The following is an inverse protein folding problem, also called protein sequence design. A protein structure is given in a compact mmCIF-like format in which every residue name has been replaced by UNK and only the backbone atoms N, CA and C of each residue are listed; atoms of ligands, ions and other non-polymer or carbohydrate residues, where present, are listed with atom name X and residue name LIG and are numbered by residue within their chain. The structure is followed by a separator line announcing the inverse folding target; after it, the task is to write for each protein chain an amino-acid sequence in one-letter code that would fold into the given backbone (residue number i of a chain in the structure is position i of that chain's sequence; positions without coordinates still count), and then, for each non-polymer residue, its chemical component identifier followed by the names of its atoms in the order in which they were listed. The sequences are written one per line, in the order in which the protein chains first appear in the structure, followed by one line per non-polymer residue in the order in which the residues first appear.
data_IF_886041387556
#
_entry.id   IF_886041387556
#
_cell.length_a   1.000
_cell.length_b   1.000
_cell.length_c   1.000
_cell.angle_alpha   90.00
_cell.angle_beta   90.00
_cell.angle_gamma   90.00
#
_symmetry.space_group_name_H-M   'P 1'
#
loop_
_entity.id
_entity.type
_entity.pdbx_description
1 polymer ?
#
# COMPACT_ATOMS: atom_id res chain seq x y z
N UNK A 1 39.45 -25.41 3.94
CA UNK A 1 39.92 -24.47 2.52
C UNK A 1 39.23 -24.89 1.34
N UNK A 2 38.70 -23.83 0.65
CA UNK A 2 37.64 -23.79 -0.29
C UNK A 2 38.60 -25.25 -1.62
N UNK A 3 37.85 -25.48 -2.58
CA UNK A 3 38.12 -26.79 -3.56
C UNK A 3 38.65 -26.30 -4.15
N UNK A 4 39.72 -26.59 -4.74
CA UNK A 4 40.44 -25.97 -5.81
C UNK A 4 39.58 -25.64 -7.44
N UNK A 5 39.59 -24.77 -7.42
CA UNK A 5 39.15 -24.22 -8.82
C UNK A 5 37.84 -23.18 -8.91
N UNK A 6 37.08 -23.08 -7.39
CA UNK A 6 36.07 -22.15 -7.29
C UNK A 6 37.00 -20.35 -7.46
N UNK A 7 36.81 -20.11 -8.66
CA UNK A 7 37.29 -18.76 -9.19
C UNK A 7 36.06 -17.60 -9.29
N UNK A 8 34.67 -17.91 -8.80
CA UNK A 8 33.71 -16.96 -8.93
C UNK A 8 33.70 -16.46 -7.68
N UNK A 9 32.79 -15.29 -7.80
CA UNK A 9 32.23 -14.84 -6.39
C UNK A 9 31.17 -15.14 -5.89
N UNK A 10 30.67 -16.32 -6.08
CA UNK A 10 29.79 -16.93 -5.95
C UNK A 10 30.45 -17.96 -4.79
N UNK A 11 29.83 -18.08 -3.51
CA UNK A 11 30.35 -19.37 -2.49
C UNK A 11 29.27 -20.13 -2.69
N UNK A 12 29.60 -21.53 -2.86
CA UNK A 12 28.62 -22.73 -2.66
C UNK A 12 29.14 -23.25 -1.21
N UNK A 13 27.98 -23.17 -0.36
CA UNK A 13 28.28 -24.04 1.12
C UNK A 13 27.47 -25.35 0.65
N UNK A 14 27.94 -26.05 0.43
CA UNK A 14 27.54 -27.83 -0.02
C UNK A 14 27.58 -28.60 0.71
N UNK A 15 26.52 -29.06 1.63
CA UNK A 15 26.64 -30.11 3.00
C UNK A 15 27.57 -29.35 4.22
N UNK A 16 27.73 -28.41 4.35
CA UNK A 16 28.65 -28.06 5.58
C UNK A 16 27.40 -28.05 7.01
N UNK A 17 28.11 -28.95 8.12
CA UNK A 17 27.38 -28.17 9.36
C UNK A 17 28.25 -28.03 9.83
N UNK A 18 28.80 -26.50 9.94
CA UNK A 18 29.50 -25.80 10.69
C UNK A 18 28.90 -25.84 12.45
N UNK A 19 29.43 -27.11 13.05
CA UNK A 19 29.68 -27.17 14.35
C UNK A 19 30.74 -26.35 15.18
N UNK A 20 30.82 -24.87 14.80
CA UNK A 20 31.85 -24.03 15.97
C UNK A 20 31.12 -23.35 17.15
N UNK A 21 31.96 -24.22 17.99
CA UNK A 21 31.46 -23.04 19.50
C UNK A 21 32.08 -21.68 19.57
N UNK A 22 32.64 -21.20 18.27
CA UNK A 22 33.35 -20.03 18.03
C UNK A 22 32.62 -19.63 16.80
N UNK A 23 31.40 -18.78 16.89
CA UNK A 23 31.29 -18.22 15.89
C UNK A 23 32.03 -17.56 14.98
N UNK A 24 32.05 -17.41 13.58
CA UNK A 24 33.12 -16.30 12.68
C UNK A 24 33.34 -15.18 13.10
N UNK A 25 34.68 -15.20 14.28
CA UNK A 25 34.35 -13.82 14.70
C UNK A 25 35.12 -13.37 13.90
N UNK A 26 35.08 -13.15 12.63
CA UNK A 26 35.74 -12.34 11.52
C UNK A 26 34.92 -10.98 11.40
N UNK A 27 35.39 -10.13 11.21
CA UNK A 27 34.07 -8.75 10.74
C UNK A 27 34.56 -8.73 9.24
N UNK A 28 34.47 -9.99 8.35
CA UNK A 28 34.41 -9.97 7.24
C UNK A 28 32.76 -10.23 6.45
N UNK A 29 32.14 -9.24 6.35
CA UNK A 29 31.00 -9.01 5.84
C UNK A 29 30.92 -10.42 4.37
N UNK A 30 30.36 -11.30 4.65
CA UNK A 30 29.95 -12.08 3.07
C UNK A 30 29.37 -11.53 2.64
N UNK A 31 29.90 -10.35 1.53
CA UNK A 31 29.41 -9.99 0.05
C UNK A 31 29.22 -10.78 -1.02
N UNK A 32 28.55 -11.56 -0.53
CA UNK A 32 28.56 -12.20 -2.52
C UNK A 32 27.77 -11.52 -3.46
N UNK A 33 27.60 -11.35 -4.21
CA UNK A 33 27.19 -10.79 -5.64
C UNK A 33 25.71 -10.88 -5.73
N UNK A 34 25.55 -12.92 -5.24
CA UNK A 34 24.25 -13.58 -4.81
C UNK A 34 24.52 -14.58 -4.10
N UNK A 35 23.23 -14.71 -3.09
CA UNK A 35 23.41 -15.73 -2.35
C UNK A 35 22.14 -16.91 -2.20
N UNK A 36 22.43 -17.86 -3.26
CA UNK A 36 21.88 -19.21 -2.83
C UNK A 36 21.64 -20.06 -2.39
N UNK A 37 20.47 -20.71 -1.64
CA UNK A 37 20.31 -21.36 -0.50
C UNK A 37 19.05 -22.29 -1.27
N UNK A 38 19.74 -23.29 -1.06
CA UNK A 38 18.75 -24.41 -1.58
C UNK A 38 18.33 -25.11 -0.19
N UNK A 39 17.01 -25.41 0.48
CA UNK A 39 16.38 -25.57 1.37
C UNK A 39 15.80 -24.30 2.08
N UNK A 40 16.02 -24.63 3.43
CA UNK A 40 15.98 -23.85 4.99
C UNK A 40 16.42 -23.09 5.27
N UNK A 41 16.25 -21.78 5.03
CA UNK A 41 17.46 -20.82 5.76
C UNK A 41 16.94 -20.37 7.03
N UNK A 42 17.55 -20.30 8.12
CA UNK A 42 16.95 -19.92 9.47
C UNK A 42 17.90 -18.64 9.90
N UNK A 43 17.39 -17.55 10.40
CA UNK A 43 18.38 -16.14 10.59
C UNK A 43 17.72 -15.97 12.08
N UNK A 44 18.55 -15.96 12.84
CA UNK A 44 18.63 -15.91 14.62
C UNK A 44 18.85 -14.56 14.69
N UNK A 45 18.18 -13.86 14.94
CA UNK A 45 17.79 -12.28 14.84
C UNK A 45 17.26 -11.10 14.11
N UNK A 46 18.11 -10.44 13.34
CA UNK A 46 17.44 -9.18 12.45
C UNK A 46 17.97 -9.69 11.41
N UNK A 47 17.34 -9.94 10.36
CA UNK A 47 17.59 -9.79 8.69
C UNK A 47 17.05 -8.24 8.05
N UNK A 48 18.32 -7.47 7.38
CA UNK A 48 17.92 -6.14 7.07
C UNK A 48 18.18 -6.73 5.34
N UNK A 49 16.94 -6.54 4.61
CA UNK A 49 16.66 -6.24 3.49
C UNK A 49 17.38 -5.03 2.87
N UNK A 50 18.27 -4.60 2.25
CA UNK A 50 18.43 -2.93 1.50
C UNK A 50 17.49 -2.52 0.36
N UNK A 51 16.97 -3.82 0.03
CA UNK A 51 16.21 -3.61 -1.33
C UNK A 51 14.78 -4.14 -1.46
N UNK A 52 14.95 -4.76 -2.28
CA UNK A 52 12.98 -5.79 -2.20
C UNK A 52 13.50 -7.22 -1.68
N UNK A 53 12.43 -7.77 -1.09
CA UNK A 53 12.61 -8.53 -0.70
C UNK A 53 11.36 -9.73 -1.56
N UNK A 54 11.69 -10.58 -2.57
CA UNK A 54 10.66 -11.15 -3.73
C UNK A 54 10.49 -12.34 -2.57
N UNK A 55 8.91 -12.86 -2.48
CA UNK A 55 8.73 -14.34 -1.72
C UNK A 55 7.75 -14.78 -3.05
N UNK A 56 8.37 -15.97 -3.78
CA UNK A 56 7.00 -16.91 -4.64
C UNK A 56 6.34 -17.91 -3.95
N UNK A 57 6.60 -17.99 -2.77
CA UNK A 57 5.19 -18.52 -1.79
C UNK A 57 4.76 -17.47 -0.72
N UNK A 58 4.31 -18.21 0.52
CA UNK A 58 3.55 -17.54 1.48
C UNK A 58 4.57 -17.11 2.45
N UNK A 59 4.14 -16.03 2.76
CA UNK A 59 4.74 -15.46 3.87
C UNK A 59 4.46 -15.35 5.25
N UNK A 60 4.71 -16.72 6.06
CA UNK A 60 4.26 -17.25 7.33
C UNK A 60 4.91 -16.96 8.42
N UNK A 61 4.28 -15.87 9.24
CA UNK A 61 5.17 -14.60 10.60
C UNK A 61 3.97 -14.22 10.89
N UNK A 62 4.37 -14.29 12.81
CA UNK A 62 3.73 -13.32 13.63
C UNK A 62 4.53 -12.31 13.36
N UNK A 63 3.88 -11.45 12.31
CA UNK A 63 4.28 -9.82 12.05
C UNK A 63 3.43 -9.14 12.43
N UNK A 64 3.83 -7.80 13.24
CA UNK A 64 3.31 -6.85 12.89
C UNK A 64 3.79 -6.48 11.36
N UNK A 65 3.33 -6.52 10.31
CA UNK A 65 3.76 -5.28 9.36
C UNK A 65 3.30 -4.23 9.75
N UNK A 66 3.53 -3.51 10.26
CA UNK A 66 3.64 -2.16 10.84
C UNK A 66 4.60 -1.32 10.02
N UNK A 67 4.28 -0.73 8.67
CA UNK A 67 5.52 0.46 8.61
C UNK A 67 5.70 1.23 9.52
N UNK A 68 6.33 1.45 10.40
CA UNK A 68 7.05 2.06 11.13
C UNK A 68 6.38 3.32 10.90
N UNK A 69 6.15 4.45 11.47
CA UNK A 69 5.71 5.96 11.69
C UNK A 69 7.55 6.78 11.22
N UNK A 70 7.68 7.22 10.36
CA UNK A 70 8.60 8.03 9.60
C UNK A 70 8.22 9.46 9.63
N UNK A 71 9.10 10.42 10.21
CA UNK A 71 8.99 11.37 9.72
C UNK A 71 10.12 12.10 9.39
N UNK A 72 11.07 11.36 8.44
CA UNK A 72 11.30 11.79 7.24
C UNK A 72 10.24 11.69 6.00
N UNK A 73 10.41 12.56 5.59
CA UNK A 73 10.00 13.08 4.37
C UNK A 73 10.44 12.05 2.74
N UNK A 74 9.64 11.20 2.41
CA UNK A 74 10.15 10.42 1.24
C UNK A 74 10.01 11.44 -0.43
N UNK A 75 10.41 12.24 -0.84
CA UNK A 75 10.92 13.05 -1.92
C UNK A 75 11.74 12.65 -3.59
N UNK A 76 9.94 12.72 -3.85
CA UNK A 76 10.16 12.17 -5.69
C UNK A 76 10.77 13.60 -6.41
N UNK A 77 11.53 13.10 -7.57
CA UNK A 77 11.49 14.23 -8.67
C UNK A 77 10.54 14.28 -9.65
N UNK A 78 9.99 15.30 -9.90
CA UNK A 78 9.16 15.38 -10.88
C UNK A 78 9.72 15.99 -12.34
N UNK A 79 9.24 15.28 -13.13
CA UNK A 79 10.14 15.65 -14.69
C UNK A 79 8.74 15.82 -15.88
N UNK A 80 8.45 16.85 -16.34
CA UNK A 80 7.07 16.96 -17.57
C UNK A 80 8.23 15.75 -18.88
N UNK A 81 7.77 15.46 -19.72
CA UNK A 81 8.49 15.03 -20.76
C UNK A 81 7.43 14.50 -21.79
N UNK A 82 7.84 14.66 -22.82
CA UNK A 82 6.91 13.91 -24.68
C UNK A 82 6.52 12.50 -24.14
N UNK A 83 5.51 12.02 -23.99
CA UNK A 83 5.30 10.14 -23.87
C UNK A 83 6.03 9.50 -24.78
N UNK A 84 6.79 8.20 -24.09
CA UNK A 84 6.88 7.53 -25.25
C UNK A 84 6.61 5.83 -24.50
N UNK A 85 6.34 4.84 -26.02
CA UNK A 85 6.11 3.86 -25.49
C UNK A 85 5.98 3.47 -24.45
N UNK A 86 6.72 3.35 -23.18
CA UNK A 86 6.80 3.42 -21.83
C UNK A 86 5.94 3.72 -20.65
N UNK A 87 5.57 4.85 -21.51
CA UNK A 87 4.46 6.00 -20.64
C UNK A 87 2.97 4.93 -21.02
N UNK A 88 2.23 4.24 -19.42
CA UNK A 88 1.02 4.30 -19.37
C UNK A 88 -0.52 4.13 -20.30
N UNK A 89 -0.39 5.60 -20.69
CA UNK A 89 -0.83 6.12 -20.80
C UNK A 89 -0.45 6.70 -22.56
N UNK A 90 0.23 6.09 -23.47
CA UNK A 90 0.82 6.80 -24.70
C UNK A 90 -0.47 6.82 -25.59
N UNK A 91 -0.63 7.59 -26.32
CA UNK A 91 -1.89 8.04 -26.82
C UNK A 91 -2.85 8.24 -26.53
N UNK A 92 -2.80 8.20 -25.34
CA UNK A 92 -4.10 9.32 -24.89
C UNK A 92 -3.91 10.50 -24.01
N UNK A 93 -5.25 11.05 -23.80
CA UNK A 93 -4.67 12.27 -22.85
C UNK A 93 -3.81 13.25 -23.66
N UNK A 94 -3.12 13.76 -22.88
CA UNK A 94 -1.53 14.93 -22.68
C UNK A 94 -0.74 14.23 -24.18
N UNK A 95 0.21 14.80 -24.75
CA UNK A 95 0.98 14.18 -25.51
C UNK A 95 2.47 13.91 -24.58
N UNK A 96 1.91 15.08 -23.53
CA UNK A 96 3.06 14.81 -22.15
C UNK A 96 2.71 14.00 -21.15
N UNK A 97 3.47 13.77 -20.44
CA UNK A 97 3.92 12.66 -19.19
C UNK A 97 4.56 13.07 -18.18
N UNK A 98 3.89 12.74 -16.76
CA UNK A 98 4.88 12.69 -15.70
C UNK A 98 6.62 11.72 -15.57
N UNK A 99 7.62 11.91 -15.72
CA UNK A 99 9.00 11.11 -14.91
C UNK A 99 8.45 11.45 -13.90
N UNK A 100 8.34 10.32 -12.59
CA UNK A 100 8.93 10.15 -11.28
C UNK A 100 10.44 9.36 -11.08
N UNK A 101 11.24 10.15 -10.52
CA UNK A 101 13.16 9.68 -10.62
C UNK A 101 13.08 9.09 -11.83
N UNK A 102 12.75 9.97 -12.97
CA UNK A 102 13.17 9.67 -14.63
C UNK A 102 12.47 8.84 -14.64
N UNK A 103 11.54 7.47 -14.40
CA UNK A 103 10.64 6.52 -14.84
C UNK A 103 9.53 7.11 -15.44
N UNK A 104 8.95 6.65 -16.69
CA UNK A 104 7.46 7.62 -17.28
C UNK A 104 6.58 6.95 -16.17
N UNK A 105 5.33 7.81 -15.74
CA UNK A 105 4.47 7.04 -14.84
C UNK A 105 4.30 5.97 -14.10
N UNK A 106 5.36 5.79 -13.06
CA UNK A 106 5.40 5.06 -12.68
C UNK A 106 3.74 4.50 -11.42
N UNK A 107 4.02 3.22 -11.15
CA UNK A 107 3.02 2.94 -10.16
C UNK A 107 3.62 3.07 -9.02
N UNK A 108 2.96 3.60 -8.11
CA UNK A 108 3.78 4.03 -6.65
C UNK A 108 2.90 3.45 -6.03
N UNK A 109 4.04 2.92 -4.97
CA UNK A 109 3.56 2.33 -3.33
C UNK A 109 3.79 3.50 -2.47
N UNK A 110 2.37 3.83 -1.76
CA UNK A 110 2.68 4.19 -0.64
C UNK A 110 2.07 4.11 1.16
N UNK A 111 2.40 4.18 2.55
CA UNK A 111 2.35 3.72 3.25
C UNK A 111 1.94 4.45 4.00
N UNK A 112 0.88 3.80 4.83
CA UNK A 112 0.11 4.85 5.45
C UNK A 112 0.59 5.38 6.92
N UNK A 113 0.80 6.63 7.26
CA UNK A 113 1.90 7.38 8.37
C UNK A 113 3.49 7.21 8.19
N UNK A 114 3.51 7.89 6.95
CA UNK A 114 4.29 8.53 5.84
C UNK A 114 4.03 9.56 5.25
N UNK A 115 5.11 10.28 4.77
CA UNK A 115 4.38 11.64 3.94
C UNK A 115 5.28 11.56 2.58
N UNK A 116 4.90 11.76 1.52
CA UNK A 116 5.56 11.72 0.17
C UNK A 116 5.25 13.08 -0.31
N UNK A 117 6.67 13.47 -0.95
CA UNK A 117 6.83 15.07 -1.34
C UNK A 117 7.05 14.97 -3.21
N UNK A 118 6.44 15.09 -3.79
CA UNK A 118 6.91 15.16 -5.35
C UNK A 118 7.36 16.28 -5.76
N UNK A 119 8.40 16.63 -6.08
CA UNK A 119 9.01 17.84 -6.21
C UNK A 119 8.75 18.53 -7.64
N UNK A 120 8.02 19.53 -7.65
CA UNK A 120 7.79 19.98 -8.90
C UNK A 120 8.59 21.65 -9.20
N UNK A 121 10.26 21.14 -8.88
CA UNK A 121 10.58 22.63 -8.99
C UNK A 121 11.44 22.71 -10.58
N UNK A 122 11.20 21.61 -11.18
CA UNK A 122 11.63 21.61 -12.69
C UNK A 122 10.85 22.37 -13.27
N UNK A 123 11.33 23.26 -14.19
CA UNK A 123 10.70 24.35 -15.17
C UNK A 123 9.67 23.46 -16.05
N UNK A 124 10.10 22.24 -16.47
CA UNK A 124 9.10 21.31 -17.40
C UNK A 124 7.97 21.31 -16.63
N UNK A 125 7.47 21.22 -15.48
CA UNK A 125 6.40 21.41 -14.89
C UNK A 125 5.67 22.60 -14.70
N UNK A 126 6.12 23.71 -15.36
CA UNK A 126 5.13 24.71 -15.74
C UNK A 126 4.06 24.27 -16.31
N UNK A 127 2.92 24.74 -15.80
CA UNK A 127 1.19 24.59 -15.94
C UNK A 127 0.91 22.76 -16.11
N UNK A 128 1.75 22.23 -15.05
CA UNK A 128 1.38 20.84 -15.33
C UNK A 128 1.43 20.93 -13.55
N UNK A 129 0.63 21.04 -12.73
CA UNK A 129 0.87 20.65 -10.85
C UNK A 129 -0.14 19.52 -11.04
N UNK A 130 0.71 18.55 -10.27
CA UNK A 130 0.13 16.86 -9.82
C UNK A 130 -0.68 17.46 -8.48
N UNK A 131 -1.97 16.57 -8.67
CA UNK A 131 -2.71 16.47 -7.75
C UNK A 131 -3.72 14.85 -7.89
N UNK A 132 -4.07 14.40 -6.32
CA UNK A 132 -4.18 13.27 -6.17
C UNK A 132 -6.18 13.26 -6.64
N UNK A 133 -6.61 11.88 -7.22
CA UNK A 133 -8.09 11.41 -7.59
C UNK A 133 -8.16 10.10 -7.45
N UNK A 134 -9.41 10.15 -7.18
CA UNK A 134 -10.13 8.68 -6.30
C UNK A 134 -10.07 8.02 -8.33
N UNK A 135 -10.14 8.74 -9.42
CA UNK A 135 -10.31 7.87 -10.90
C UNK A 135 -9.37 8.05 -11.70
N UNK A 136 -8.74 7.75 -12.23
CA UNK A 136 -7.53 7.68 -13.44
C UNK A 136 -8.22 8.80 -14.87
N UNK A 137 -9.11 9.01 -14.69
CA UNK A 137 -9.80 10.34 -16.21
C UNK A 137 -10.08 11.68 -14.50
N UNK A 138 -9.23 11.66 -13.55
CA UNK A 138 -9.43 12.67 -12.42
C UNK A 138 -10.85 13.46 -12.32
N UNK A 139 -12.04 12.41 -12.24
CA UNK A 139 -13.37 13.35 -12.18
C UNK A 139 -13.29 13.64 -10.56
N UNK A 140 -12.85 12.71 -9.76
CA UNK A 140 -13.13 13.22 -8.52
C UNK A 140 -11.47 13.45 -7.66
N UNK A 141 -11.61 14.87 -7.32
CA UNK A 141 -10.31 14.85 -6.75
C UNK A 141 -10.15 14.93 -5.17
N UNK A 142 -8.96 14.27 -4.30
CA UNK A 142 -8.66 13.31 -3.26
C UNK A 142 -7.62 14.61 -2.25
N UNK A 143 -8.16 15.60 -1.59
CA UNK A 143 -7.47 16.80 -0.87
C UNK A 143 -6.96 16.41 0.23
N UNK A 144 -7.59 15.20 0.90
CA UNK A 144 -7.26 14.91 2.47
C UNK A 144 -5.68 14.53 2.67
N UNK A 145 -5.39 15.02 3.35
CA UNK A 145 -3.66 14.99 3.88
C UNK A 145 -3.12 15.81 2.85
N UNK A 146 -3.60 15.99 1.77
CA UNK A 146 -2.45 17.17 0.45
C UNK A 146 -2.29 18.17 0.43
N UNK A 147 -1.15 18.98 0.18
CA UNK A 147 -1.08 20.20 0.36
C UNK A 147 -0.36 20.29 -0.78
N UNK A 148 -0.19 21.25 -1.49
CA UNK A 148 0.45 22.09 -2.54
C UNK A 148 1.26 23.39 -2.06
N UNK A 149 2.56 23.50 -2.53
CA UNK A 149 3.59 24.51 -2.57
C UNK A 149 3.65 25.16 -3.17
N UNK A 150 3.76 26.42 -3.50
CA UNK A 150 4.33 27.24 -4.73
C UNK A 150 3.77 26.54 -6.25
N UNK A 151 4.44 27.26 -7.13
CA UNK A 151 3.82 27.07 -8.33
C UNK A 151 4.30 26.07 -9.42
N UNK A 152 3.95 24.57 -9.22
CA UNK A 152 4.82 23.73 -10.58
C UNK A 152 5.46 24.57 -11.31
N UNK A 153 6.77 24.09 -12.04
CA UNK A 153 7.53 24.39 -12.34
C UNK A 153 8.62 25.75 -11.63
N UNK A 154 8.52 26.44 -10.90
CA UNK A 154 8.92 27.36 -10.12
C UNK A 154 10.04 26.61 -8.66
N UNK A 155 11.52 27.30 -8.63
CA UNK A 155 12.06 26.90 -7.37
C UNK A 155 10.84 26.44 -6.17
N UNK A 156 11.54 25.53 -5.67
CA UNK A 156 10.80 24.88 -4.25
C UNK A 156 9.03 24.64 -4.35
N UNK A 157 8.78 24.28 -5.43
CA UNK A 157 7.08 24.08 -5.67
C UNK A 157 7.34 22.13 -5.77
N UNK A 158 6.17 21.59 -4.42
CA UNK A 158 5.66 20.72 -4.50
C UNK A 158 4.67 20.29 -3.76
N UNK A 159 3.90 19.19 -4.67
CA UNK A 159 2.79 18.60 -4.13
C UNK A 159 3.02 17.51 -2.93
N UNK A 160 2.86 17.44 -1.64
CA UNK A 160 2.77 16.44 -0.71
C UNK A 160 1.60 16.01 -0.45
N UNK A 161 1.93 14.69 0.32
CA UNK A 161 0.98 13.62 0.72
C UNK A 161 1.21 13.53 1.85
N UNK A 162 0.58 13.13 3.10
CA UNK A 162 0.51 12.57 4.40
C UNK A 162 -0.66 11.57 4.33
N UNK A 163 0.08 10.25 4.24
CA UNK A 163 -1.01 9.21 3.59
C UNK A 163 -1.33 8.55 5.35
N UNK A 164 -2.44 8.50 5.79
CA UNK A 164 -3.25 7.66 7.11
C UNK A 164 -3.53 6.64 6.56
N UNK A 165 -4.30 6.22 7.96
CA UNK A 165 -5.47 4.66 7.57
C UNK A 165 -6.61 5.62 6.91
N UNK A 166 -6.91 6.45 6.71
CA UNK A 166 -8.12 6.63 6.04
C UNK A 166 -8.11 6.95 4.72
N UNK A 167 -6.61 7.00 3.89
CA UNK A 167 -6.49 7.51 2.95
C UNK A 167 -6.58 5.80 2.06
N UNK A 168 -7.60 6.38 0.83
CA UNK A 168 -8.02 5.51 -0.09
C UNK A 168 -7.18 3.89 -0.69
N UNK A 169 -7.37 3.00 -0.89
CA UNK A 169 -6.16 1.85 -1.13
C UNK A 169 -5.04 2.04 -2.69
N UNK A 170 -6.79 2.99 -3.52
CA UNK A 170 -5.77 3.09 -4.62
C UNK A 170 -6.41 5.09 -5.00
N UNK A 171 -5.30 5.30 -5.34
CA UNK A 171 -5.37 6.81 -5.96
C UNK A 171 -4.41 6.79 -6.77
N UNK A 172 -4.80 7.88 -7.65
CA UNK A 172 -4.13 8.43 -9.38
C UNK A 172 -3.51 9.41 -9.04
N UNK A 173 -2.60 10.00 -9.23
CA UNK A 173 -1.64 11.23 -9.47
C UNK A 173 -1.93 11.27 -10.79
N UNK A 174 -2.28 12.91 -11.28
CA UNK A 174 -2.56 12.95 -12.68
C UNK A 174 -2.52 14.79 -12.43
N UNK A 175 -2.24 15.28 -13.86
CA UNK A 175 -2.39 16.71 -13.75
C UNK A 175 -3.38 17.77 -13.75
N UNK A 176 -3.49 18.78 -12.64
CA UNK A 176 -5.41 19.16 -12.86
C UNK A 176 -5.47 19.75 -14.09
N UNK A 177 -4.72 20.58 -15.36
CA UNK A 177 -4.62 20.68 -15.97
C UNK A 177 -5.12 19.61 -17.43
N UNK A 178 -4.44 18.70 -17.29
CA UNK A 178 -4.57 17.81 -18.55
C UNK A 178 -4.68 16.49 -17.89
N UNK A 179 -5.18 15.55 -18.89
CA UNK A 179 -5.61 14.00 -18.76
C UNK A 179 -4.42 13.03 -18.84
N UNK A 180 -4.71 12.30 -18.04
CA UNK A 180 -3.45 10.94 -18.09
C UNK A 180 -1.93 11.43 -18.31
N UNK A 181 -1.49 12.18 -17.89
CA UNK A 181 0.07 12.48 -17.70
C UNK A 181 0.63 11.63 -16.29
N UNK A 182 -0.01 11.22 -15.65
CA UNK A 182 0.75 10.18 -14.43
C UNK A 182 -0.42 8.80 -14.74
N UNK A 183 -0.31 8.05 -13.00
CA UNK A 183 -0.77 6.59 -13.22
C UNK A 183 -1.42 6.62 -11.81
N UNK A 184 -1.58 5.34 -11.69
CA UNK A 184 -2.30 4.80 -9.95
C UNK A 184 -1.15 4.93 -8.98
N UNK A 185 -1.70 5.03 -7.83
CA UNK A 185 -1.11 4.78 -6.47
C UNK A 185 -1.57 3.94 -5.61
N UNK A 186 -0.66 2.94 -5.10
CA UNK A 186 -1.92 1.94 -4.11
C UNK A 186 -1.19 2.04 -3.13
N UNK A 187 -2.22 2.55 -2.01
CA UNK A 187 -1.71 2.71 -0.84
C UNK A 187 -2.02 1.45 0.14
N UNK A 188 -0.52 1.02 1.00
CA UNK A 188 -0.99 0.30 1.87
C UNK A 188 -1.45 0.05 3.20
N UNK A 189 -2.75 0.28 3.01
CA UNK A 189 -3.30 0.49 4.22
C UNK A 189 -4.13 -0.73 4.93
N UNK A 190 -4.31 -0.68 6.52
CA UNK A 190 -5.00 -1.49 7.18
C UNK A 190 -6.47 -1.50 7.00
N UNK A 191 -6.91 -0.25 6.08
CA UNK A 191 -8.55 -0.09 5.72
C UNK A 191 -8.54 -0.84 4.63
N UNK A 192 -9.18 -1.86 4.51
CA UNK A 192 -10.29 -2.74 2.96
C UNK A 192 -11.00 -1.35 2.60
N UNK A 193 -10.72 -0.74 1.61
CA UNK A 193 -11.94 0.26 1.23
C UNK A 193 -12.08 -0.26 -0.09
N UNK A 194 -12.99 -1.33 -0.55
CA UNK A 194 -13.08 -2.09 -1.52
C UNK A 194 -14.69 -2.65 -1.46
N UNK A 195 -14.82 -1.59 -2.82
CA UNK A 195 -16.44 -1.99 -3.57
C UNK A 195 -16.88 -3.74 -3.75
N UNK A 196 -15.91 -4.25 -3.24
CA UNK A 196 -15.61 -6.33 -3.31
C UNK A 196 -15.79 -6.88 -1.78
N UNK A 197 -16.35 -7.33 -1.72
CA UNK A 197 -16.49 -8.24 -0.50
C UNK A 197 -14.84 -9.03 0.11
N UNK A 198 -14.40 -8.92 1.17
CA UNK A 198 -13.78 -9.26 1.77
C UNK A 198 -13.94 -10.59 2.74
N UNK A 199 -13.15 -11.41 1.99
CA UNK A 199 -13.09 -12.84 2.83
C UNK A 199 -12.29 -13.65 3.52
N UNK A 200 -13.23 -12.87 4.97
CA UNK A 200 -11.90 -13.30 6.21
C UNK A 200 -12.08 -14.97 6.61
N UNK A 201 -11.29 -15.83 6.53
CA UNK A 201 -11.84 -17.30 6.46
C UNK A 201 -11.59 -17.95 7.91
N UNK A 202 -10.85 -16.71 9.01
CA UNK A 202 -10.30 -17.20 10.07
C UNK A 202 -11.88 -15.92 11.35
N UNK A 203 -12.40 -15.47 10.64
CA UNK A 203 -13.31 -15.21 11.77
C UNK A 203 -12.84 -13.75 11.91
N UNK A 204 -13.48 -12.87 12.53
CA UNK A 204 -13.33 -11.12 12.85
C UNK A 204 -13.38 -11.13 14.11
N UNK A 205 -12.20 -10.16 15.02
CA UNK A 205 -12.05 -9.93 16.18
C UNK A 205 -12.06 -8.56 16.17
N UNK A 206 -12.75 -7.69 16.56
CA UNK A 206 -12.90 -6.02 16.60
C UNK A 206 -13.59 -5.66 17.66
N UNK A 207 -12.96 -4.04 18.12
CA UNK A 207 -13.86 -3.93 19.04
C UNK A 207 -14.81 -3.08 18.97
N UNK A 208 -15.31 -2.64 17.49
CA UNK A 208 -16.47 -2.32 16.93
C UNK A 208 -16.59 -2.42 15.38
N UNK A 209 -17.36 -3.12 15.43
CA UNK A 209 -18.49 -3.33 13.67
C UNK A 209 -19.05 -2.05 13.62
N UNK A 210 -19.08 -1.37 12.13
CA UNK A 210 -20.17 -0.47 11.59
C UNK A 210 -20.82 -1.02 11.05
N UNK A 211 -21.75 -1.83 10.33
CA UNK A 211 -22.23 -2.35 9.37
C UNK A 211 -23.47 -1.21 8.55
N UNK A 212 -23.38 -0.76 7.49
CA UNK A 212 -23.73 0.60 6.83
C UNK A 212 -24.97 0.22 6.63
N UNK A 213 -25.83 -0.72 6.28
CA UNK A 213 -27.12 -1.01 5.59
C UNK A 213 -27.82 -1.20 6.82
N UNK A 214 -27.38 -1.19 8.50
CA UNK A 214 -28.11 -1.36 9.33
C UNK A 214 -28.85 -0.32 9.80
N UNK A 215 -29.97 -0.21 9.72
CA UNK A 215 -30.80 1.05 10.77
C UNK A 215 -31.10 0.87 11.87
N UNK A 216 -30.64 1.90 12.07
CA UNK A 216 -30.51 2.81 13.71
C UNK A 216 -31.74 2.30 14.70
N UNK A 217 -31.76 1.62 15.58
CA UNK A 217 -33.30 1.51 16.51
C UNK A 217 -33.78 0.04 16.05
N UNK A 218 -32.90 -0.61 15.27
CA UNK A 218 -33.72 -2.18 14.98
C UNK A 218 -32.76 -3.12 15.76
N UNK A 219 -33.27 -4.58 15.70
CA UNK A 219 -32.83 -5.55 16.52
C UNK A 219 -31.71 -6.36 14.73
N UNK A 220 -30.60 -6.57 15.25
CA UNK A 220 -29.88 -7.35 14.38
C UNK A 220 -30.12 -8.84 14.53
N UNK A 221 -30.19 -9.54 13.48
CA UNK A 221 -30.74 -10.69 13.10
C UNK A 221 -29.54 -11.67 11.90
N UNK A 222 -29.14 -12.13 12.28
CA UNK A 222 -28.89 -13.57 11.68
C UNK A 222 -29.96 -13.72 10.18
N UNK A 223 -29.09 -13.46 8.93
CA UNK A 223 -30.29 -13.22 7.50
C UNK A 223 -29.57 -14.37 6.80
N UNK A 224 -30.23 -14.78 5.56
CA UNK A 224 -29.92 -15.89 4.84
C UNK A 224 -28.29 -15.76 4.92
N UNK A 225 -27.85 -17.24 4.88
CA UNK A 225 -26.13 -17.23 4.68
C UNK A 225 -25.53 -16.99 6.19
N UNK A 226 -26.21 -16.27 6.91
CA UNK A 226 -25.42 -16.21 8.14
C UNK A 226 -24.99 -14.12 7.90
N UNK A 227 -25.71 -13.34 6.95
CA UNK A 227 -25.76 -12.14 7.07
C UNK A 227 -26.22 -11.29 8.07
N UNK A 228 -25.25 -10.30 8.16
CA UNK A 228 -26.63 -9.20 9.46
C UNK A 228 -26.99 -8.38 8.75
N UNK A 229 -28.35 -8.61 8.97
CA UNK A 229 -29.69 -7.92 8.55
C UNK A 229 -30.71 -7.08 9.84
N UNK A 230 -31.40 -6.21 9.63
CA UNK A 230 -32.13 -5.62 10.32
C UNK A 230 -33.77 -5.87 9.78
N UNK A 231 -34.64 -5.93 10.66
CA UNK A 231 -35.92 -5.85 10.22
C UNK A 231 -36.66 -4.57 11.17
N UNK A 232 -37.72 -3.88 10.29
CA UNK A 232 -38.45 -2.77 10.09
C UNK A 232 -39.67 -3.47 11.79
N UNK A 233 -40.00 -4.83 11.72
CA UNK A 233 -40.84 -5.27 13.20
C UNK A 233 -40.28 -5.71 14.36
N UNK A 234 -38.55 -5.52 14.11
CA UNK A 234 -38.27 -5.50 15.54
C UNK A 234 -37.31 -4.30 15.71
N UNK A 235 -38.28 -3.94 16.41
CA UNK A 235 -37.42 -2.47 17.21
C UNK A 235 -36.55 -2.69 18.65
N UNK A 236 -35.71 -1.36 18.88
CA UNK A 236 -35.13 -1.84 20.47
C UNK A 236 -35.32 -0.19 20.35
N UNK A 237 -35.30 0.73 21.08
CA UNK A 237 -35.63 2.29 21.69
C UNK A 237 -34.74 2.57 22.88
N UNK A 238 -33.92 1.35 23.31
CA UNK A 238 -33.01 1.63 24.79
C UNK A 238 -34.00 0.91 25.94
N UNK A 239 -34.95 1.29 25.78
CA UNK A 239 -36.03 1.12 26.94
C UNK A 239 -37.20 -0.50 26.35
N UNK A 240 -37.54 -0.49 25.90
CA UNK A 240 -38.75 -1.28 24.65
C UNK A 240 -38.43 -1.99 23.55
N UNK A 241 -38.89 -3.29 23.62
CA UNK A 241 -38.36 -4.02 22.49
C UNK A 241 -40.30 -3.80 21.59
N UNK A 242 -40.18 -3.35 20.88
CA UNK A 242 -41.16 -3.42 19.56
C UNK A 242 -41.14 -4.25 18.77
N UNK A 243 -42.54 -5.03 18.82
CA UNK A 243 -43.02 -5.97 17.79
C UNK A 243 -44.13 -5.96 16.94
N UNK A 244 -43.45 -5.94 15.79
CA UNK A 244 -45.02 -5.67 15.26
C UNK A 244 -45.37 -6.94 13.63
N UNK A 245 -46.32 -7.79 14.58
CA UNK A 245 -46.51 -8.96 14.13
C UNK A 245 -46.88 -9.97 15.56
N UNK A 246 -46.42 -11.22 15.13
CA UNK A 246 -47.17 -12.44 15.83
C UNK A 246 -46.14 -12.73 16.85
N UNK A 247 -46.34 -12.84 18.24
CA UNK A 247 -45.51 -13.24 18.78
C UNK A 247 -45.69 -15.15 19.42
N UNK A 248 -45.25 -16.00 18.60
CA UNK A 248 -45.39 -17.64 18.90
C UNK A 248 -44.72 -17.99 19.94
N UNK A 249 -45.04 -17.88 21.43
CA UNK A 249 -44.24 -18.29 22.87
C UNK A 249 -44.88 -19.85 22.58
N UNK A 250 -43.83 -20.98 22.16
CA UNK A 250 -43.71 -22.01 22.41
C UNK A 250 -43.48 -22.72 24.09
N UNK A 251 -44.55 -23.42 24.94
CA UNK A 251 -44.32 -24.26 25.96
C UNK A 251 -43.63 -25.37 25.78
#
# INVERSE_FOLDING_TARGET
GLPSGVTDNNIYIVGYRYIGSKGVSSPASINPTNLFVAGISTFVGVGTFQSDLSVAGQFKGYTNLVAPHSDTITTYTVVVATKDSSHRYQGNGSSLGYKIDGVFSPFLTLTPGRTYRFDQSDNSNSSHPINFYLEADKTTNYSTGVTVNGTAGNAGAYTQIVVGDETPTVLHYQCTAHGYMGNAVQVNSNVVNSNYAATLRGGLTANSAKVEDLTSGRVVLAGTNGELEDNSNLTFNGSQLGITGTVNASS
#
